data_IF_379766833123
#
_entry.id   IF_379766833123
#
_cell.length_a   1.000
_cell.length_b   1.000
_cell.length_c   1.000
_cell.angle_alpha   90.00
_cell.angle_beta   90.00
_cell.angle_gamma   90.00
#
_symmetry.space_group_name_H-M   'P 1'
#
loop_
_entity.id
_entity.type
_entity.pdbx_description
1 polymer ?
#
# COMPACT_ATOMS: atom_id res chain seq x y z
N UNK A 1 -15.53 2.38 7.78
CA UNK A 1 -13.85 2.70 7.41
C UNK A 1 -13.74 2.84 5.90
N UNK A 2 -13.96 4.07 5.23
CA UNK A 2 -13.76 4.37 3.97
C UNK A 2 -11.85 4.04 3.43
N UNK A 3 -11.61 3.60 2.94
CA UNK A 3 -10.16 3.60 2.32
C UNK A 3 -10.65 3.80 0.60
N UNK A 4 -9.77 5.24 -0.06
CA UNK A 4 -9.89 4.67 -1.20
C UNK A 4 -8.43 4.87 -1.96
N UNK A 5 -8.29 4.74 -3.10
CA UNK A 5 -7.47 4.66 -4.06
C UNK A 5 -6.72 5.70 -4.29
N UNK A 6 -5.76 6.44 -4.28
CA UNK A 6 -5.44 7.15 -5.54
C UNK A 6 -4.08 7.71 -5.99
N UNK A 7 -3.78 7.70 -7.20
CA UNK A 7 -2.38 7.72 -7.25
C UNK A 7 -1.62 8.39 -7.02
N UNK A 8 0.03 8.07 -6.65
CA UNK A 8 0.73 9.05 -5.73
C UNK A 8 1.18 9.97 -6.97
N UNK A 9 0.93 9.78 -7.88
CA UNK A 9 1.18 11.52 -8.94
C UNK A 9 0.16 12.51 -8.93
N UNK A 10 -1.46 12.05 -8.88
CA UNK A 10 -2.26 13.12 -8.23
C UNK A 10 -2.00 13.86 -6.96
N UNK A 11 -2.16 15.34 -7.42
CA UNK A 11 -2.07 16.26 -6.69
C UNK A 11 -2.61 16.13 -5.19
N UNK A 12 -1.93 16.03 -3.99
CA UNK A 12 -2.01 16.19 -2.97
C UNK A 12 -3.67 17.21 -2.37
N UNK A 13 -4.67 16.63 -1.80
CA UNK A 13 -5.89 17.78 -1.96
C UNK A 13 -6.21 17.82 -0.23
N UNK A 14 -6.97 18.26 -0.27
CA UNK A 14 -7.35 18.85 1.29
C UNK A 14 -8.51 17.49 2.29
N UNK A 15 -9.06 16.89 1.19
CA UNK A 15 -10.04 15.81 1.31
C UNK A 15 -9.45 14.42 1.16
N UNK A 16 -8.37 14.32 1.63
CA UNK A 16 -7.25 12.96 1.26
C UNK A 16 -7.39 12.48 2.46
N UNK A 17 -7.68 13.24 3.98
CA UNK A 17 -7.38 12.70 4.97
C UNK A 17 -6.41 12.06 5.43
N UNK A 18 -5.78 10.74 5.93
CA UNK A 18 -4.85 9.90 6.12
C UNK A 18 -4.34 9.35 4.86
N UNK A 19 -2.80 9.92 4.28
CA UNK A 19 -2.27 9.17 3.26
C UNK A 19 -0.96 8.44 3.47
N UNK A 20 -1.53 7.00 2.85
CA UNK A 20 -0.38 6.29 3.07
C UNK A 20 -0.25 4.81 1.90
N UNK A 21 1.39 5.58 1.78
CA UNK A 21 1.70 4.13 1.07
C UNK A 21 1.87 3.16 1.59
N UNK A 22 1.87 2.19 0.42
CA UNK A 22 1.74 0.74 0.64
C UNK A 22 2.96 0.18 -0.63
N UNK A 23 3.91 0.28 -0.09
CA UNK A 23 4.97 -0.37 -1.49
C UNK A 23 6.30 0.05 -0.79
N UNK A 24 7.04 -1.39 -1.33
CA UNK A 24 8.76 -1.30 -1.16
C UNK A 24 9.32 -0.06 -1.45
N UNK A 25 9.16 0.15 -2.73
CA UNK A 25 9.96 1.37 -3.52
C UNK A 25 9.12 2.40 -3.24
N UNK A 26 9.93 3.75 -2.88
CA UNK A 26 9.34 5.08 -3.42
C UNK A 26 9.18 5.32 -4.89
N UNK A 27 7.86 6.10 -5.63
CA UNK A 27 7.95 5.97 -6.88
C UNK A 27 8.79 7.04 -7.20
N UNK A 28 9.59 7.15 -8.35
CA UNK A 28 10.25 7.63 -9.68
C UNK A 28 9.43 8.60 -9.44
N UNK A 29 10.24 10.16 -9.60
CA UNK A 29 9.56 11.47 -9.94
C UNK A 29 8.89 11.61 -8.62
N UNK A 30 8.72 11.07 -7.89
CA UNK A 30 7.42 11.92 -6.73
C UNK A 30 8.72 12.60 -5.65
N UNK A 31 8.64 13.71 -5.00
CA UNK A 31 9.48 14.15 -3.84
C UNK A 31 8.20 13.87 -2.61
N UNK A 32 9.20 13.83 -1.82
CA UNK A 32 8.68 13.66 -0.16
C UNK A 32 7.21 14.82 -0.12
N UNK A 33 8.04 16.21 -0.34
CA UNK A 33 7.18 17.19 -0.17
C UNK A 33 5.71 16.98 -0.88
N UNK A 34 5.72 16.67 -2.10
CA UNK A 34 4.84 16.75 -3.25
C UNK A 34 3.94 15.63 -3.03
N UNK A 35 4.59 14.67 -2.14
CA UNK A 35 3.38 13.02 -2.15
C UNK A 35 2.74 13.55 -0.82
N UNK A 36 3.28 14.45 -0.15
CA UNK A 36 2.66 14.96 1.28
C UNK A 36 1.46 13.38 1.60
N UNK A 37 2.62 12.49 1.97
CA UNK A 37 2.00 11.13 2.95
C UNK A 37 2.43 11.77 4.32
N UNK A 38 1.59 11.13 4.97
CA UNK A 38 1.65 10.82 6.40
C UNK A 38 2.31 9.74 6.75
N UNK A 39 2.50 8.62 5.75
CA UNK A 39 2.97 7.01 6.35
C UNK A 39 3.33 6.67 5.37
N UNK A 40 4.56 6.14 5.16
CA UNK A 40 4.86 5.02 4.14
C UNK A 40 5.10 3.71 5.18
N UNK A 41 4.21 2.85 4.97
CA UNK A 41 4.08 1.46 5.26
C UNK A 41 4.84 0.62 5.01
N UNK A 42 5.41 0.33 4.62
CA UNK A 42 6.70 -0.74 3.97
C UNK A 42 6.25 -2.27 4.15
N UNK A 43 6.14 -2.53 5.66
CA UNK A 43 6.07 -3.80 6.21
C UNK A 43 4.41 -4.27 5.69
N UNK A 44 3.29 -3.47 5.15
CA UNK A 44 2.35 -3.99 4.84
C UNK A 44 2.49 -4.18 3.32
N UNK A 45 3.37 -3.99 2.41
CA UNK A 45 3.53 -4.37 1.02
C UNK A 45 3.60 -5.98 0.82
N UNK A 46 3.29 -6.16 -0.05
CA UNK A 46 3.50 -7.65 -0.61
C UNK A 46 4.93 -8.21 -0.46
N UNK A 47 5.39 -9.19 -0.38
CA UNK A 47 6.74 -9.80 0.31
C UNK A 47 7.13 -9.86 -1.44
N UNK A 48 8.77 -9.48 -0.99
CA UNK A 48 9.93 -9.40 -2.98
C UNK A 48 9.31 -10.86 -3.37
N UNK A 49 9.44 -12.11 -2.43
CA UNK A 49 9.11 -13.29 -3.37
C UNK A 49 7.51 -13.20 -4.16
N UNK A 50 6.08 -12.62 -3.50
CA UNK A 50 5.29 -12.54 -3.82
C UNK A 50 4.69 -11.53 -4.97
N UNK A 51 5.79 -10.49 -4.52
CA UNK A 51 5.52 -9.80 -5.82
C UNK A 51 6.38 -10.28 -7.29
N UNK A 52 7.60 -11.21 -6.76
CA UNK A 52 8.10 -11.55 -8.11
C UNK A 52 7.32 -12.85 -8.69
N UNK A 53 6.03 -13.81 -7.89
CA UNK A 53 5.65 -14.85 -8.39
C UNK A 53 4.65 -14.09 -8.91
N UNK A 54 4.17 -12.71 -8.88
CA UNK A 54 3.09 -12.58 -9.51
C UNK A 54 3.37 -12.41 -10.92
N UNK A 55 4.57 -11.33 -10.84
CA UNK A 55 5.25 -10.90 -12.35
C UNK A 55 3.87 -10.16 -13.29
N UNK A 56 3.15 -9.35 -12.42
CA UNK A 56 2.19 -8.75 -13.43
C UNK A 56 1.49 -9.59 -14.06
N UNK A 57 1.24 -11.35 -14.22
CA UNK A 57 0.24 -11.62 -14.54
C UNK A 57 -0.85 -11.83 -13.96
N UNK A 58 -2.02 -11.03 -14.99
CA UNK A 58 -3.24 -11.17 -14.68
C UNK A 58 -3.97 -12.42 -14.20
N UNK A 59 -3.49 -13.45 -14.92
CA UNK A 59 -4.05 -14.35 -14.76
C UNK A 59 -3.62 -15.02 -13.23
N UNK A 60 -2.90 -14.50 -12.94
CA UNK A 60 -2.53 -15.01 -11.35
C UNK A 60 -2.56 -13.68 -10.28
N UNK A 61 -3.49 -12.95 -10.47
CA UNK A 61 -4.29 -11.87 -9.52
C UNK A 61 -5.22 -12.15 -8.54
N UNK A 62 -5.78 -13.40 -8.67
CA UNK A 62 -7.11 -13.86 -7.56
C UNK A 62 -6.32 -15.13 -7.02
N UNK A 63 -5.29 -15.67 -7.10
CA UNK A 63 -4.26 -16.01 -6.12
C UNK A 63 -2.98 -15.57 -5.16
N UNK A 64 -2.68 -14.37 -6.58
CA UNK A 64 -1.59 -13.04 -5.51
C UNK A 64 -2.82 -12.04 -4.55
N UNK A 65 -3.92 -12.44 -4.73
CA UNK A 65 -4.74 -11.60 -4.34
C UNK A 65 -5.07 -12.38 -2.10
N UNK A 66 -5.39 -13.67 -2.88
CA UNK A 66 -5.41 -14.73 -1.72
C UNK A 66 -3.95 -14.59 -1.22
N UNK A 67 -2.59 -14.68 -0.97
CA UNK A 67 -1.70 -15.11 -0.47
C UNK A 67 -1.14 -13.85 -0.12
N UNK A 68 -1.31 -12.96 -0.85
CA UNK A 68 -1.36 -11.12 -0.12
C UNK A 68 -2.19 -11.19 1.26
N UNK A 69 -3.28 -11.90 1.45
CA UNK A 69 -4.04 -11.27 2.63
C UNK A 69 -3.39 -12.56 3.66
N UNK A 70 -2.73 -13.47 3.36
CA UNK A 70 -1.62 -14.28 4.37
C UNK A 70 -1.01 -13.62 4.62
N UNK A 71 -0.25 -13.04 4.27
CA UNK A 71 1.14 -12.36 4.56
C UNK A 71 0.58 -11.25 5.55
N UNK A 72 -0.45 -10.60 4.95
CA UNK A 72 -0.78 -9.11 5.87
C UNK A 72 -1.63 -10.10 7.21
N UNK A 73 -2.11 -11.39 6.79
CA UNK A 73 -2.72 -12.07 8.25
C UNK A 73 -1.83 -11.71 9.50
N UNK A 74 -0.30 -12.19 9.29
CA UNK A 74 0.85 -12.16 10.10
C UNK A 74 1.14 -10.94 10.70
N UNK A 75 0.41 -9.74 9.95
CA UNK A 75 1.09 -8.79 9.85
C UNK A 75 -0.12 -7.60 10.95
N UNK A 76 -1.40 -8.43 11.59
CA UNK A 76 -2.52 -8.03 12.21
C UNK A 76 -1.89 -6.68 12.91
N UNK A 77 -1.30 -6.42 13.87
CA UNK A 77 -0.83 -5.61 14.98
C UNK A 77 -0.65 -4.62 13.93
N UNK A 78 -0.13 -4.12 12.92
CA UNK A 78 0.35 -2.99 12.24
C UNK A 78 -1.18 -2.56 11.34
N UNK A 79 -1.57 -3.33 10.99
CA UNK A 79 -2.79 -3.06 10.27
C UNK A 79 -4.03 -2.58 11.20
N UNK A 80 -4.09 -3.08 12.39
CA UNK A 80 -5.26 -2.76 13.59
C UNK A 80 -4.43 -1.33 14.12
N UNK A 81 -3.46 -0.97 14.05
CA UNK A 81 -2.83 0.17 14.15
C UNK A 81 -3.35 1.36 12.84
N UNK A 82 -2.84 0.99 12.12
CA UNK A 82 -3.58 1.67 10.99
C UNK A 82 -4.88 2.00 10.58
N UNK A 83 -5.79 0.91 11.26
CA UNK A 83 -7.29 1.15 10.59
C UNK A 83 -7.47 2.18 12.51
N UNK A 84 -7.14 2.24 13.57
CA UNK A 84 -7.48 3.47 14.12
C UNK A 84 -7.20 4.30 13.25
N UNK A 85 -5.65 5.46 13.08
CA UNK A 85 -6.02 6.16 12.80
C UNK A 85 -6.73 6.88 11.46
N UNK A 86 -7.47 6.02 10.58
CA UNK A 86 -7.84 6.19 9.88
C UNK A 86 -9.39 6.10 9.67
#
# INVERSE_FOLDING_TARGET
MDARAKRIYDEAGPDDGYRVLVDHVWPRGVSRDRAKLDEWARELAPSDELRRWFDHDPARFAEFRARYRRELATRSARLDELRRIA
#
